data_IF_558306679351
#
_entry.id   IF_558306679351
#
_cell.length_a   1.000
_cell.length_b   1.000
_cell.length_c   1.000
_cell.angle_alpha   90.00
_cell.angle_beta   90.00
_cell.angle_gamma   90.00
#
_symmetry.space_group_name_H-M   'P 1'
#
loop_
_entity.id
_entity.type
_entity.pdbx_description
1 polymer ?
#
# COMPACT_ATOMS: atom_id res chain seq x y z
N UNK A 1 15.25 6.49 15.61
CA UNK A 1 14.26 6.12 14.64
C UNK A 1 14.73 5.00 14.29
N UNK A 2 16.24 3.90 14.11
CA UNK A 2 16.54 3.05 13.10
C UNK A 2 15.26 1.75 13.39
N UNK A 3 14.47 1.66 14.56
CA UNK A 3 13.61 0.84 14.83
C UNK A 3 12.17 1.49 15.55
N UNK A 4 12.23 2.54 14.97
CA UNK A 4 10.68 3.00 16.39
C UNK A 4 10.35 4.12 15.08
N UNK A 5 8.59 3.82 14.98
CA UNK A 5 8.08 2.48 16.10
C UNK A 5 8.11 0.85 15.40
N UNK A 6 8.46 0.15 16.60
CA UNK A 6 8.10 -1.09 16.17
C UNK A 6 7.85 -1.78 15.12
N UNK A 7 8.25 -2.52 14.65
CA UNK A 7 7.47 -3.50 13.34
C UNK A 7 6.59 -3.97 13.63
N UNK A 8 6.14 -4.32 15.17
CA UNK A 8 4.49 -5.04 15.40
C UNK A 8 3.69 -3.51 15.59
N UNK A 9 4.11 -2.86 15.67
CA UNK A 9 3.04 -1.66 16.19
C UNK A 9 2.80 -0.93 14.39
N UNK A 10 3.69 -1.66 13.52
CA UNK A 10 3.77 -1.17 12.12
C UNK A 10 2.54 -2.22 11.78
N UNK A 11 3.03 -3.17 11.52
CA UNK A 11 2.48 -4.35 11.26
C UNK A 11 0.65 -4.49 11.84
N UNK A 12 0.09 -3.90 13.35
CA UNK A 12 -0.52 -3.84 13.69
C UNK A 12 -1.72 -2.78 12.72
N UNK A 13 -0.95 -1.50 12.88
CA UNK A 13 -1.62 -0.31 12.07
C UNK A 13 -1.58 -0.56 10.76
N UNK A 14 -1.03 -1.46 9.83
CA UNK A 14 -1.52 -2.22 8.45
C UNK A 14 -2.29 -3.06 8.39
N UNK A 15 -2.63 -3.74 9.13
CA UNK A 15 -3.61 -4.73 9.25
C UNK A 15 -5.18 -4.19 9.33
N UNK A 16 -4.92 -3.43 10.19
CA UNK A 16 -6.34 -2.25 11.08
C UNK A 16 -7.01 -1.69 9.76
N UNK A 17 -5.60 -1.00 8.80
CA UNK A 17 -5.84 0.16 8.01
C UNK A 17 -6.53 -1.13 6.84
N UNK A 18 -6.11 -2.27 6.36
CA UNK A 18 -6.50 -3.45 5.21
C UNK A 18 -7.72 -3.69 5.62
N UNK A 19 -8.31 -4.10 6.84
CA UNK A 19 -9.80 -4.61 7.21
C UNK A 19 -10.25 -3.13 6.44
N UNK A 20 -10.18 -1.84 7.62
CA UNK A 20 -10.63 -1.14 7.16
C UNK A 20 -11.32 -0.26 5.47
N UNK A 21 -10.23 -0.86 4.90
CA UNK A 21 -10.06 0.01 3.17
C UNK A 21 -10.79 -1.49 2.83
N UNK A 22 -10.60 -3.04 2.64
CA UNK A 22 -11.22 -3.93 2.49
C UNK A 22 -12.94 -4.36 2.90
N UNK A 23 -13.06 -3.62 4.26
CA UNK A 23 -15.03 -3.69 4.31
C UNK A 23 -15.52 -3.85 3.53
N UNK A 24 -15.97 -3.18 2.51
CA UNK A 24 -17.09 -3.65 1.69
C UNK A 24 -16.71 -4.67 0.86
N UNK A 25 -15.36 -5.13 0.15
CA UNK A 25 -15.09 -6.43 -0.37
C UNK A 25 -15.22 -7.53 0.59
N UNK A 26 -14.59 -7.42 1.97
CA UNK A 26 -15.12 -8.45 2.94
C UNK A 26 -16.50 -8.78 2.82
N UNK A 27 -17.34 -7.80 3.09
CA UNK A 27 -18.85 -7.49 3.89
C UNK A 27 -19.16 -7.88 1.89
N UNK A 28 -19.06 -8.06 0.47
CA UNK A 28 -19.48 -8.68 -0.26
C UNK A 28 -19.11 -10.28 -0.28
N UNK A 29 -17.90 -10.82 -0.28
CA UNK A 29 -17.87 -11.90 0.10
C UNK A 29 -18.00 -12.79 0.98
N UNK A 30 -18.62 -12.01 2.22
CA UNK A 30 -19.39 -12.72 3.22
C UNK A 30 -21.16 -13.07 2.66
N UNK A 31 -21.75 -12.04 2.56
CA UNK A 31 -23.04 -12.14 1.44
C UNK A 31 -23.36 -12.59 0.51
N UNK A 32 -22.42 -12.74 -0.56
CA UNK A 32 -22.19 -13.53 -1.78
C UNK A 32 -21.37 -15.12 -1.64
N UNK A 33 -21.04 -15.28 -1.02
CA UNK A 33 -20.37 -16.56 -1.26
C UNK A 33 -20.35 -17.25 0.40
N UNK A 34 -20.08 -16.41 1.40
CA UNK A 34 -19.99 -17.67 2.61
C UNK A 34 -21.89 -17.84 3.51
N UNK A 35 -22.01 -16.47 3.49
CA UNK A 35 -23.69 -16.79 3.61
C UNK A 35 -24.39 -17.96 2.91
N UNK A 36 -24.60 -18.08 1.74
CA UNK A 36 -25.17 -18.78 0.57
C UNK A 36 -24.76 -20.47 0.98
N UNK A 37 -23.64 -20.61 0.88
CA UNK A 37 -22.40 -21.82 0.91
C UNK A 37 -22.86 -22.17 2.60
N UNK A 38 -22.82 -21.99 3.53
CA UNK A 38 -23.51 -21.81 4.89
C UNK A 38 -24.90 -22.37 5.01
N UNK A 39 -25.56 -21.39 4.27
CA UNK A 39 -26.93 -21.92 4.37
C UNK A 39 -27.24 -23.22 3.18
N UNK A 40 -26.28 -23.98 2.51
CA UNK A 40 -26.56 -24.74 1.57
C UNK A 40 -26.90 -25.01 0.14
N UNK A 41 -26.75 -22.71 0.01
CA UNK A 41 -27.66 -22.95 -1.67
C UNK A 41 -26.66 -22.45 -2.23
N UNK A 42 -25.36 -23.16 -2.03
CA UNK A 42 -23.69 -22.76 -3.28
C UNK A 42 -23.35 -24.08 -2.74
N UNK A 43 -22.50 -24.97 -3.89
CA UNK A 43 -22.02 -25.79 -3.52
C UNK A 43 -20.30 -24.98 -3.23
N UNK A 44 -19.11 -25.81 -2.97
CA UNK A 44 -18.07 -24.82 -2.54
C UNK A 44 -17.13 -24.25 -3.87
N UNK A 45 -17.53 -25.33 -4.87
CA UNK A 45 -16.90 -24.50 -6.37
C UNK A 45 -18.02 -22.89 -6.82
N UNK A 46 -19.35 -23.33 -6.53
CA UNK A 46 -19.73 -21.80 -6.72
C UNK A 46 -19.77 -20.63 -5.84
N UNK A 47 -19.27 -20.95 -4.69
CA UNK A 47 -19.11 -20.33 -3.16
C UNK A 47 -18.09 -19.37 -3.56
N UNK A 48 -16.80 -20.46 -4.29
CA UNK A 48 -15.26 -20.03 -4.53
C UNK A 48 -15.37 -18.99 -5.68
N UNK A 49 -16.13 -19.30 -6.44
CA UNK A 49 -16.66 -18.40 -7.69
C UNK A 49 -17.14 -17.11 -7.36
N UNK A 50 -18.23 -17.41 -6.93
CA UNK A 50 -18.72 -15.93 -6.03
C UNK A 50 -17.75 -14.86 -4.94
N UNK A 51 -17.00 -15.96 -4.05
CA UNK A 51 -15.74 -15.47 -3.62
C UNK A 51 -14.69 -14.45 -4.30
N UNK A 52 -14.43 -15.31 -5.49
CA UNK A 52 -13.31 -14.14 -6.40
C UNK A 52 -13.71 -13.14 -6.80
N UNK A 53 -15.07 -12.71 -7.57
CA UNK A 53 -15.34 -12.05 -7.60
C UNK A 53 -15.03 -10.65 -6.98
N UNK A 54 -15.71 -10.63 -6.05
CA UNK A 54 -15.52 -8.86 -5.43
C UNK A 54 -13.63 -8.78 -5.34
N UNK A 55 -13.00 -9.66 -4.96
CA UNK A 55 -11.77 -9.07 -4.41
C UNK A 55 -11.00 -9.08 -5.88
N UNK A 56 -11.20 -9.74 -6.75
CA UNK A 56 -10.73 -9.78 -8.67
C UNK A 56 -11.21 -7.87 -8.64
N UNK A 57 -12.80 -7.41 -8.39
CA UNK A 57 -13.12 -5.73 -9.18
C UNK A 57 -12.05 -5.48 -7.86
N UNK A 58 -11.59 -5.49 -6.93
CA UNK A 58 -10.69 -4.50 -5.64
C UNK A 58 -9.57 -4.78 -6.77
N UNK A 59 -8.84 -5.55 -6.97
CA UNK A 59 -7.28 -5.90 -7.73
C UNK A 59 -7.48 -5.28 -8.62
N UNK A 60 -8.00 -5.12 -9.78
CA UNK A 60 -8.50 -4.67 -10.93
C UNK A 60 -8.65 -3.15 -10.89
N UNK A 61 -9.55 -2.74 -10.13
CA UNK A 61 -9.41 -0.63 -9.75
C UNK A 61 -8.26 -0.54 -9.75
N UNK A 62 -7.16 -1.19 -8.96
CA UNK A 62 -5.81 -0.52 -8.42
C UNK A 62 -4.44 -0.81 -9.51
N UNK A 63 -4.89 -2.12 -10.20
CA UNK A 63 -3.59 -2.54 -11.14
C UNK A 63 -3.52 -1.39 -12.02
N UNK A 64 -2.37 -1.42 -12.56
CA UNK A 64 -2.59 -0.69 -13.75
C UNK A 64 -2.06 -1.53 -15.43
N UNK A 65 -2.70 -1.27 -16.30
CA UNK A 65 -3.12 -2.25 -17.10
C UNK A 65 -1.96 -2.30 -17.49
N UNK A 66 -1.04 -1.27 -17.53
CA UNK A 66 0.73 -1.67 -18.19
C UNK A 66 1.11 -3.03 -17.10
N UNK A 67 0.97 -3.09 -16.03
CA UNK A 67 1.51 -4.39 -15.59
C UNK A 67 0.58 -5.53 -15.54
N UNK A 68 -1.02 -5.59 -15.61
CA UNK A 68 -1.20 -6.86 -16.23
C UNK A 68 -0.62 -7.35 -17.60
N UNK A 69 -0.73 -6.29 -18.56
CA UNK A 69 -0.16 -6.33 -20.00
C UNK A 69 1.44 -7.27 -19.69
N UNK A 70 2.21 -6.94 -18.72
CA UNK A 70 3.27 -7.18 -18.56
C UNK A 70 3.46 -8.57 -18.31
N UNK A 71 2.58 -8.83 -17.01
CA UNK A 71 2.14 -10.80 -17.11
C UNK A 71 2.08 -11.23 -17.77
N UNK A 72 0.69 -11.45 -18.71
CA UNK A 72 -0.02 -11.82 -19.62
C UNK A 72 1.11 -12.01 -21.15
N UNK A 73 2.14 -10.58 -21.27
CA UNK A 73 3.02 -11.28 -22.08
C UNK A 73 4.26 -12.39 -21.63
N UNK A 74 4.43 -12.29 -20.45
CA UNK A 74 5.07 -12.84 -20.02
C UNK A 74 4.91 -14.67 -19.91
N UNK A 75 3.65 -14.62 -19.51
CA UNK A 75 2.57 -15.78 -19.37
C UNK A 75 2.51 -16.22 -20.95
N UNK A 76 2.93 -15.69 -22.12
CA UNK A 76 2.45 -16.02 -23.71
C UNK A 76 0.93 -16.19 -23.60
N UNK A 77 0.00 -14.89 -22.76
CA UNK A 77 -1.58 -15.37 -22.46
C UNK A 77 -1.76 -14.29 -23.71
N UNK A 78 -3.05 -14.72 -24.91
CA UNK A 78 -3.85 -13.87 -25.35
C UNK A 78 -4.63 -12.47 -24.75
N UNK A 79 -4.34 -11.56 -24.87
CA UNK A 79 -5.26 -10.24 -24.21
C UNK A 79 -6.62 -10.72 -23.83
N UNK A 80 -7.01 -10.78 -22.49
CA UNK A 80 -8.14 -10.79 -22.23
C UNK A 80 -9.30 -10.04 -23.11
N UNK A 81 -10.54 -10.61 -23.59
CA UNK A 81 -11.58 -9.94 -24.10
C UNK A 81 -12.53 -8.63 -22.97
N UNK A 82 -12.33 -9.49 -21.93
CA UNK A 82 -13.28 -8.95 -20.53
C UNK A 82 -11.80 -9.10 -18.92
N UNK A 83 -11.92 -8.13 -18.59
CA UNK A 83 -11.27 -8.43 -17.17
C UNK A 83 -11.93 -9.62 -16.37
N UNK A 84 -12.81 -9.95 -16.78
CA UNK A 84 -13.43 -11.16 -15.87
C UNK A 84 -12.33 -12.71 -15.89
N UNK A 85 -11.78 -12.41 -17.68
CA UNK A 85 -11.45 -13.57 -17.71
C UNK A 85 -10.12 -13.34 -17.30
N UNK A 86 -9.80 -12.36 -16.74
CA UNK A 86 -8.47 -12.67 -16.20
C UNK A 86 -8.38 -13.52 -14.65
N UNK A 87 -6.94 -14.39 -15.68
CA UNK A 87 -7.28 -15.35 -14.39
C UNK A 87 -6.23 -14.69 -12.66
N UNK A 88 -6.37 -15.01 -11.51
CA UNK A 88 -5.98 -14.70 -10.50
C UNK A 88 -4.17 -15.21 -10.34
N UNK A 89 -3.63 -15.89 -10.93
CA UNK A 89 -2.43 -16.28 -11.42
C UNK A 89 -1.80 -14.92 -11.78
N UNK A 90 -2.53 -14.28 -12.86
CA UNK A 90 -1.62 -13.24 -13.45
C UNK A 90 -1.92 -11.76 -12.40
N UNK A 91 -3.63 -11.51 -12.11
CA UNK A 91 -3.85 -10.61 -11.42
C UNK A 91 -3.21 -9.94 -10.32
N UNK A 92 -2.80 -11.14 -9.45
CA UNK A 92 -2.39 -10.99 -8.43
C UNK A 92 -0.93 -10.47 -8.09
N UNK A 93 0.44 -11.22 -9.25
CA UNK A 93 1.29 -10.57 -9.06
C UNK A 93 1.58 -9.18 -10.07
N UNK A 94 0.31 -9.32 -10.80
CA UNK A 94 0.51 -7.38 -11.50
C UNK A 94 -0.01 -6.28 -10.77
N UNK A 95 -1.00 -6.71 -9.13
CA UNK A 95 -1.47 -6.19 -8.57
C UNK A 95 -0.32 -5.47 -7.20
N UNK A 96 0.17 -6.85 -7.14
CA UNK A 96 1.43 -6.69 -6.18
C UNK A 96 2.53 -5.78 -6.60
N UNK A 97 2.73 -5.97 -8.25
CA UNK A 97 3.62 -4.97 -8.63
C UNK A 97 3.54 -3.58 -8.85
N UNK A 98 2.15 -3.56 -9.23
CA UNK A 98 1.14 -2.01 -9.07
C UNK A 98 1.53 -1.03 -7.91
N UNK A 99 0.57 -2.12 -6.79
CA UNK A 99 0.86 -1.33 -5.26
C UNK A 99 2.43 -1.57 -4.86
N UNK A 100 3.60 -1.99 -4.98
CA UNK A 100 4.79 -1.37 -4.87
C UNK A 100 5.27 -0.28 -5.28
N UNK A 101 4.80 0.03 -6.49
CA UNK A 101 5.30 1.27 -7.15
C UNK A 101 4.80 2.21 -6.57
N UNK A 102 3.13 2.09 -6.06
CA UNK A 102 2.75 3.42 -5.62
C UNK A 102 3.18 3.37 -4.21
N UNK A 103 3.54 2.70 -3.51
CA UNK A 103 3.95 2.69 -2.42
C UNK A 103 5.53 3.47 -2.15
N UNK A 104 6.23 2.97 -3.45
CA UNK A 104 7.63 3.69 -3.57
C UNK A 104 7.33 5.08 -3.65
N UNK A 105 6.30 5.71 -5.04
CA UNK A 105 6.33 6.93 -4.75
C UNK A 105 5.27 7.85 -3.92
N UNK A 106 4.37 7.50 -3.30
CA UNK A 106 3.94 7.44 -1.70
C UNK A 106 5.20 8.16 -0.34
N UNK A 107 6.09 6.76 -0.34
CA UNK A 107 6.93 6.91 0.60
C UNK A 107 8.35 8.21 -0.05
N UNK A 108 8.74 8.24 -1.25
CA UNK A 108 9.19 9.37 -1.60
C UNK A 108 8.83 10.35 -1.82
N UNK A 109 7.79 10.88 -2.17
CA UNK A 109 7.12 12.10 -1.65
C UNK A 109 7.17 12.48 0.04
N UNK A 110 7.02 11.54 0.60
CA UNK A 110 6.47 12.06 2.05
C UNK A 110 8.57 12.02 2.60
N UNK A 111 9.59 11.25 1.76
CA UNK A 111 11.08 11.57 2.52
C UNK A 111 11.39 12.73 2.24
N UNK A 112 10.92 13.41 1.10
CA UNK A 112 11.51 14.76 0.18
C UNK A 112 11.81 15.82 1.36
N UNK A 113 10.46 16.17 2.48
CA UNK A 113 11.10 17.18 3.29
C UNK A 113 11.92 16.80 4.52
N UNK A 114 12.15 15.62 4.68
CA UNK A 114 12.99 15.66 5.57
C UNK A 114 14.73 14.88 5.05
N UNK A 115 14.79 14.97 4.03
CA UNK A 115 16.09 15.26 2.99
C UNK A 115 16.56 16.49 2.86
N UNK A 116 15.73 17.29 3.18
CA UNK A 116 15.71 18.84 3.40
C UNK A 116 16.31 19.54 4.50
N UNK A 117 15.67 19.00 5.33
CA UNK A 117 15.77 18.98 6.49
C UNK A 117 17.82 18.69 7.14
N UNK A 118 17.51 17.11 6.88
CA UNK A 118 19.24 16.63 6.93
C UNK A 118 20.30 17.71 5.78
N UNK A 119 20.01 18.20 4.37
CA UNK A 119 21.10 19.16 4.00
C UNK A 119 21.17 20.08 4.61
N UNK A 120 19.92 21.31 4.94
CA UNK A 120 19.94 22.22 5.74
C UNK A 120 21.14 22.08 7.36
N UNK A 121 20.46 21.62 7.71
CA UNK A 121 21.12 20.98 8.90
C UNK A 121 22.90 20.55 8.85
N UNK A 122 23.19 19.94 7.62
CA UNK A 122 23.96 19.37 7.63
C UNK A 122 25.09 20.80 6.99
N UNK A 123 24.71 21.43 6.27
CA UNK A 123 25.25 22.72 5.54
C UNK A 123 25.41 23.59 6.97
N UNK A 124 24.35 24.17 8.04
CA UNK A 124 24.99 24.90 9.06
C UNK A 124 26.07 24.69 10.06
N UNK A 125 25.97 22.89 10.17
CA UNK A 125 26.93 22.67 11.00
C UNK A 125 28.26 22.57 10.47
N UNK A 126 28.89 22.34 8.96
CA UNK A 126 29.69 22.73 8.39
C UNK A 126 30.04 24.11 8.48
N UNK A 127 29.50 24.58 8.03
CA UNK A 127 29.45 26.14 8.25
C UNK A 127 29.82 26.42 9.38
N UNK A 128 29.69 26.38 10.92
CA UNK A 128 30.23 26.50 12.51
C UNK A 128 31.36 25.89 12.12
N UNK A 129 31.82 25.09 11.35
CA UNK A 129 33.23 24.52 11.63
C UNK A 129 33.16 23.43 12.58
N UNK A 130 31.63 22.76 12.92
CA UNK A 130 31.47 21.75 13.90
C UNK A 130 31.79 20.28 12.77
N UNK A 131 32.55 19.66 12.48
CA UNK A 131 32.77 18.74 11.40
C UNK A 131 32.69 17.79 12.19
N UNK A 132 32.84 17.30 13.44
CA UNK A 132 32.70 15.84 14.33
C UNK A 132 31.35 15.44 15.40
N UNK A 133 30.20 16.49 15.12
CA UNK A 133 29.06 16.21 15.93
C UNK A 133 28.23 15.67 14.05
N UNK A 134 27.69 14.27 14.29
CA UNK A 134 27.07 13.64 13.27
C UNK A 134 25.46 14.37 13.28
N UNK A 135 25.50 15.02 12.05
CA UNK A 135 24.55 15.95 10.97
C UNK A 135 22.89 15.32 11.66
N UNK A 136 23.05 14.28 11.61
CA UNK A 136 21.75 13.58 12.02
C UNK A 136 21.02 13.43 13.66
N UNK A 137 22.22 13.72 14.37
CA UNK A 137 21.95 13.64 15.88
C UNK A 137 21.04 15.37 16.28
N UNK A 138 21.53 16.12 15.18
CA UNK A 138 20.82 17.61 15.16
C UNK A 138 19.55 17.76 14.61
N UNK A 139 19.86 17.07 13.68
CA UNK A 139 18.62 16.93 12.26
C UNK A 139 17.17 16.25 12.91
N UNK A 140 17.09 15.04 13.70
CA UNK A 140 16.21 14.57 14.29
C UNK A 140 14.86 15.35 15.13
N UNK A 141 15.30 16.02 16.15
CA UNK A 141 14.52 16.70 16.65
C UNK A 141 13.51 17.47 15.87
N UNK A 142 14.23 18.16 14.54
CA UNK A 142 13.62 18.85 13.78
C UNK A 142 12.39 18.46 12.92
N UNK A 143 12.88 17.43 12.56
CA UNK A 143 12.36 16.20 11.92
C UNK A 143 11.46 15.59 12.78
N UNK A 144 11.26 15.32 13.64
CA UNK A 144 10.14 14.79 14.64
C UNK A 144 9.20 16.24 14.86
N UNK A 145 9.77 17.67 14.94
CA UNK A 145 8.99 18.65 15.01
C UNK A 145 8.48 19.12 13.56
N UNK A 146 8.65 18.93 12.75
CA UNK A 146 7.98 19.14 11.14
C UNK A 146 6.90 18.23 11.35
N UNK A 147 7.00 16.54 11.33
CA UNK A 147 6.38 15.58 11.45
C UNK A 147 5.03 15.51 12.51
N UNK A 148 5.09 16.21 13.37
CA UNK A 148 3.96 16.13 14.82
C UNK A 148 3.31 17.58 14.00
N UNK A 149 4.23 18.66 13.29
CA UNK A 149 3.30 20.07 13.27
C UNK A 149 2.87 19.73 12.27
N UNK A 150 3.42 18.94 11.48
CA UNK A 150 2.26 18.67 10.02
C UNK A 150 1.11 17.51 10.11
N UNK A 151 1.18 17.37 11.37
CA UNK A 151 0.24 16.07 11.79
C UNK A 151 0.07 14.55 10.89
N UNK A 152 1.48 14.24 11.13
CA UNK A 152 2.11 13.32 10.09
C UNK A 152 1.83 12.32 9.57
N UNK A 153 0.92 11.44 10.99
CA UNK A 153 0.59 10.65 10.84
C UNK A 153 -1.35 10.21 9.79
N UNK A 154 -1.81 11.71 10.42
CA UNK A 154 -2.98 11.67 9.57
C UNK A 154 -2.66 11.94 8.44
N UNK A 155 -1.53 12.57 8.01
CA UNK A 155 -1.08 12.53 6.71
C UNK A 155 -0.92 11.32 5.65
N UNK A 156 -0.53 10.18 6.95
CA UNK A 156 0.03 9.00 5.95
C UNK A 156 -0.83 8.21 5.65
N UNK A 157 -1.79 8.35 7.01
CA UNK A 157 -3.12 7.50 6.90
C UNK A 157 -3.94 7.68 6.01
N UNK A 158 -4.13 9.22 5.66
CA UNK A 158 -4.90 9.94 4.93
C UNK A 158 -4.87 9.41 2.83
N UNK A 159 -2.95 9.37 3.41
CA UNK A 159 -2.39 9.39 1.85
C UNK A 159 -2.50 7.81 1.35
N UNK A 160 -2.49 7.02 2.30
CA UNK A 160 -2.85 5.76 2.04
C UNK A 160 -4.01 5.38 1.83
N UNK A 161 -5.07 5.81 2.40
CA UNK A 161 -7.02 5.91 2.32
C UNK A 161 -7.26 6.11 0.74
N UNK A 162 -6.45 7.12 0.66
CA UNK A 162 -7.16 8.06 -0.76
C UNK A 162 -5.99 7.28 -2.11
N UNK A 163 -5.50 6.29 -1.67
CA UNK A 163 -4.65 5.71 -2.75
C UNK A 163 -5.67 4.33 -3.10
N UNK A 164 -6.42 3.63 -2.46
CA UNK A 164 -7.80 2.95 -2.42
C UNK A 164 -8.71 3.32 -3.30
N UNK A 165 -9.10 5.00 -3.10
CA UNK A 165 -10.74 5.10 -3.36
C UNK A 165 -10.14 6.64 -4.39
#
# INVERSE_FOLDING_TARGET
LQQEPPNQILLGIALFLTIFIMSPTISAVYNNAYKPFNEGNLSLEQAYDAAQKPIKAFMLKQTRQKDIALFLRIAKQPNPQNEQQLGLNILVPAFIISELKTAFEIGFLLYIPFVIIDIVVSSVLMSMGMMMLPPVMISLPFKLLLFVLADGWNLVVLSLVKSFH
#
